data_IF_443296060264
#
_entry.id   IF_443296060264
#
_cell.length_a   1.000
_cell.length_b   1.000
_cell.length_c   1.000
_cell.angle_alpha   90.00
_cell.angle_beta   90.00
_cell.angle_gamma   90.00
#
_symmetry.space_group_name_H-M   'P 1'
#
loop_
_entity.id
_entity.type
_entity.pdbx_description
1 polymer ?
#
# COMPACT_ATOMS: atom_id res chain seq x y z
N UNK A 1 -5.65 -7.82 20.03
CA UNK A 1 -5.74 -6.07 18.76
C UNK A 1 -6.25 -5.42 19.94
N UNK A 2 -7.46 -5.12 20.35
CA UNK A 2 -8.26 -3.91 21.58
C UNK A 2 -7.36 -4.44 22.90
N UNK A 3 -7.01 -5.64 23.52
CA UNK A 3 -5.85 -5.60 24.47
C UNK A 3 -4.80 -5.21 24.53
N UNK A 4 -4.00 -5.53 23.77
CA UNK A 4 -2.69 -4.84 22.80
C UNK A 4 -2.83 -3.46 23.29
N UNK A 5 -4.20 -2.61 22.94
CA UNK A 5 -3.96 -1.80 23.27
C UNK A 5 -4.28 -0.93 24.40
N UNK A 6 -4.49 -1.95 25.43
CA UNK A 6 -5.06 -1.32 26.77
C UNK A 6 -6.60 -1.55 27.36
N UNK A 7 -7.20 -2.38 26.52
CA UNK A 7 -8.39 -2.60 27.06
C UNK A 7 -9.15 -3.57 27.50
N UNK A 8 -9.20 -3.73 28.90
CA UNK A 8 -9.70 -4.65 29.88
C UNK A 8 -11.15 -5.52 28.89
N UNK A 9 -11.25 -6.88 29.41
CA UNK A 9 -11.92 -8.00 28.87
C UNK A 9 -12.52 -8.55 30.08
N UNK A 10 -13.79 -8.93 30.01
CA UNK A 10 -14.86 -9.76 30.79
C UNK A 10 -14.37 -11.28 31.04
N UNK A 11 -15.09 -12.15 32.03
CA UNK A 11 -14.76 -13.29 31.73
C UNK A 11 -15.78 -14.58 31.09
N UNK A 12 -16.25 -13.40 30.56
CA UNK A 12 -17.12 -14.05 28.76
C UNK A 12 -16.13 -13.41 27.34
N UNK A 13 -15.31 -12.96 27.80
CA UNK A 13 -14.01 -12.16 26.58
C UNK A 13 -14.63 -11.13 26.18
N UNK A 14 -15.59 -10.61 26.12
CA UNK A 14 -16.19 -9.38 25.91
C UNK A 14 -14.84 -7.67 26.51
N UNK A 15 -15.02 -6.79 26.02
CA UNK A 15 -14.36 -5.72 26.23
C UNK A 15 -15.07 -4.69 27.22
N UNK A 16 -14.46 -4.67 28.44
CA UNK A 16 -15.40 -4.03 29.00
C UNK A 16 -15.13 -2.35 28.84
N UNK A 17 -15.72 -1.22 28.72
CA UNK A 17 -16.21 0.43 28.81
C UNK A 17 -15.31 0.83 29.90
N UNK A 18 -15.47 1.90 30.04
CA UNK A 18 -14.54 2.54 31.18
C UNK A 18 -14.81 2.66 32.62
N UNK A 19 -14.36 1.64 33.52
CA UNK A 19 -14.44 1.23 34.93
C UNK A 19 -14.66 2.82 35.55
N UNK A 20 -15.80 3.42 35.63
CA UNK A 20 -15.82 4.64 36.63
C UNK A 20 -17.19 4.83 37.63
N UNK A 21 -17.63 4.12 37.26
CA UNK A 21 -18.92 3.28 38.69
C UNK A 21 -19.32 2.06 38.43
N UNK A 22 -18.67 1.35 39.20
CA UNK A 22 -18.97 0.05 39.97
C UNK A 22 -20.90 0.04 40.15
N UNK A 23 -21.36 0.84 39.75
CA UNK A 23 -23.18 0.60 40.37
C UNK A 23 -23.87 1.27 38.57
N UNK A 24 -23.21 1.54 37.84
CA UNK A 24 -23.60 2.02 36.58
C UNK A 24 -23.99 1.04 35.77
N UNK A 25 -25.24 0.15 35.47
CA UNK A 25 -25.30 -0.72 34.51
C UNK A 25 -25.80 0.00 32.91
N UNK A 26 -25.35 1.21 32.82
CA UNK A 26 -25.72 1.29 31.62
C UNK A 26 -24.35 2.86 30.94
N UNK A 27 -23.50 2.15 30.97
CA UNK A 27 -22.15 3.68 30.12
C UNK A 27 -23.01 2.94 28.78
N UNK A 28 -23.67 3.17 28.71
CA UNK A 28 -24.53 2.52 27.36
C UNK A 28 -23.24 3.29 26.12
N UNK A 29 -22.76 4.25 26.20
CA UNK A 29 -21.93 5.07 25.10
C UNK A 29 -21.00 4.28 24.27
N UNK A 30 -20.40 2.97 24.54
CA UNK A 30 -19.75 1.67 23.60
C UNK A 30 -18.36 2.40 23.50
N UNK A 31 -17.57 3.26 24.61
CA UNK A 31 -16.19 3.90 25.01
C UNK A 31 -15.22 2.93 25.39
N UNK A 32 -14.16 2.56 24.64
CA UNK A 32 -13.14 1.84 25.24
C UNK A 32 -12.41 2.04 26.27
N UNK A 33 -11.57 1.97 26.52
CA UNK A 33 -10.51 2.33 27.65
C UNK A 33 -9.85 3.85 27.16
N UNK A 34 -10.25 3.76 26.34
CA UNK A 34 -9.26 5.06 24.97
C UNK A 34 -10.02 6.05 24.80
N UNK A 35 -9.63 7.15 25.80
CA UNK A 35 -10.72 7.73 25.28
C UNK A 35 -10.92 8.36 24.08
N UNK A 36 -11.99 8.68 23.15
CA UNK A 36 -12.63 9.13 22.21
C UNK A 36 -12.23 8.03 21.16
N UNK A 37 -12.57 7.16 22.01
CA UNK A 37 -12.37 5.61 20.82
C UNK A 37 -13.39 4.91 21.05
N UNK A 38 -14.70 4.37 20.58
CA UNK A 38 -16.01 3.37 20.52
C UNK A 38 -15.68 2.46 19.43
N UNK A 39 -16.18 1.14 20.30
CA UNK A 39 -16.10 -0.03 19.39
C UNK A 39 -17.48 -0.81 19.78
N UNK A 40 -18.10 -1.25 18.39
CA UNK A 40 -18.68 -1.91 18.26
C UNK A 40 -19.14 -3.25 17.64
N UNK A 41 -19.41 -3.86 18.00
CA UNK A 41 -19.34 -5.42 17.32
C UNK A 41 -18.31 -6.85 17.74
N UNK A 42 -18.38 -8.14 17.19
CA UNK A 42 -18.02 -9.40 18.04
C UNK A 42 -16.65 -9.01 18.67
N UNK A 43 -16.31 -9.26 19.10
CA UNK A 43 -14.72 -9.06 19.58
C UNK A 43 -13.75 -10.78 19.47
N UNK A 44 -14.63 -11.58 19.19
CA UNK A 44 -13.87 -13.17 18.86
C UNK A 44 -13.49 -12.77 17.36
N UNK A 45 -14.51 -12.12 16.54
CA UNK A 45 -14.28 -12.14 15.03
C UNK A 45 -14.10 -10.19 14.84
N UNK A 46 -12.98 -10.15 14.58
CA UNK A 46 -12.97 -8.39 14.66
C UNK A 46 -12.71 -8.15 13.21
N UNK A 47 -13.34 -8.66 12.52
CA UNK A 47 -13.81 -8.55 10.93
C UNK A 47 -15.28 -7.81 11.25
N UNK A 48 -15.99 -8.21 12.17
CA UNK A 48 -17.15 -8.12 12.43
C UNK A 48 -17.76 -6.93 13.21
N UNK A 49 -16.76 -5.95 13.45
CA UNK A 49 -16.27 -5.23 14.41
C UNK A 49 -16.14 -3.67 13.51
N UNK A 50 -17.06 -2.45 14.12
CA UNK A 50 -16.92 -1.20 13.69
C UNK A 50 -16.48 -0.49 14.61
N UNK A 51 -15.41 0.13 14.48
CA UNK A 51 -14.30 1.36 15.22
C UNK A 51 -14.88 2.45 14.90
N UNK A 52 -15.34 3.49 15.41
CA UNK A 52 -15.62 4.94 15.67
C UNK A 52 -14.82 5.60 16.54
N UNK A 53 -14.15 6.55 15.98
CA UNK A 53 -13.58 7.36 16.37
C UNK A 53 -13.26 8.92 16.44
N UNK A 54 -13.05 9.78 17.34
CA UNK A 54 -12.64 11.20 17.28
C UNK A 54 -11.61 11.71 18.39
N UNK A 55 -11.03 12.96 17.94
CA UNK A 55 -9.84 13.78 18.52
C UNK A 55 -8.60 12.43 18.91
N UNK A 56 -8.16 12.37 20.19
CA UNK A 56 -7.04 11.36 20.13
C UNK A 56 -7.27 10.19 19.86
N UNK A 57 -8.51 9.56 19.83
CA UNK A 57 -8.86 8.50 19.71
C UNK A 57 -8.72 7.57 18.05
N UNK A 58 -8.58 8.71 17.14
CA UNK A 58 -8.06 8.38 15.87
C UNK A 58 -7.13 8.00 15.21
N UNK A 59 -5.67 8.15 16.29
CA UNK A 59 -4.50 7.67 16.46
C UNK A 59 -4.67 6.13 16.55
N UNK A 60 -5.72 5.64 17.50
CA UNK A 60 -5.47 4.11 17.84
C UNK A 60 -6.54 3.18 17.06
N UNK A 61 -7.03 4.04 16.23
CA UNK A 61 -8.32 3.74 15.38
C UNK A 61 -7.91 3.40 14.25
N UNK A 62 -6.54 4.31 13.68
CA UNK A 62 -6.04 3.95 12.89
C UNK A 62 -4.71 2.53 13.17
N UNK A 63 -4.29 2.69 14.36
CA UNK A 63 -3.21 1.30 14.18
C UNK A 63 -4.10 -0.06 14.15
N UNK A 64 -5.14 0.28 14.87
CA UNK A 64 -6.44 -0.72 14.95
C UNK A 64 -6.88 -1.60 13.38
N UNK A 65 -7.27 -0.47 12.57
CA UNK A 65 -7.47 -0.81 11.04
C UNK A 65 -6.32 -1.20 10.39
N UNK A 66 -5.00 -0.65 10.80
CA UNK A 66 -3.48 -0.98 10.00
C UNK A 66 -3.10 -2.91 10.38
N UNK A 67 -3.54 -3.06 11.66
CA UNK A 67 -3.00 -4.25 11.92
C UNK A 67 -4.69 -5.19 11.67
N UNK A 68 -5.31 -4.84 11.22
CA UNK A 68 -6.28 -5.88 10.72
C UNK A 68 -6.00 -6.12 8.92
N UNK A 69 -5.45 -4.87 8.61
CA UNK A 69 -5.11 -5.16 7.33
C UNK A 69 -4.07 -5.68 7.19
N UNK A 70 -3.10 -6.06 7.42
CA UNK A 70 -1.68 -6.93 7.54
C UNK A 70 -1.91 -8.47 7.46
N UNK A 71 -2.76 -7.93 8.68
CA UNK A 71 -3.11 -9.91 8.99
C UNK A 71 -3.97 -10.65 7.49
N UNK A 72 -4.63 -9.60 7.01
CA UNK A 72 -5.53 -9.86 5.77
C UNK A 72 -4.37 -10.23 4.18
N UNK A 73 -3.50 -9.02 4.47
CA UNK A 73 -1.83 -9.42 3.81
C UNK A 73 -1.76 -10.67 3.56
N UNK A 74 -1.12 -10.68 4.88
CA UNK A 74 -0.82 -12.24 5.08
C UNK A 74 -1.16 -13.40 4.65
N UNK A 75 -2.32 -13.21 5.39
CA UNK A 75 -3.70 -14.61 4.54
C UNK A 75 -3.41 -14.60 3.17
N UNK A 76 -3.48 -13.66 2.41
CA UNK A 76 -4.03 -13.44 0.89
C UNK A 76 -2.55 -14.31 0.22
N UNK A 77 -1.34 -13.42 0.99
CA UNK A 77 0.27 -14.25 0.51
C UNK A 77 0.32 -15.40 1.07
N UNK A 78 -0.30 -15.79 1.67
CA UNK A 78 -0.10 -17.29 2.33
C UNK A 78 -1.32 -18.14 1.23
N UNK A 79 -2.43 -17.64 1.27
CA UNK A 79 -2.97 -18.42 0.14
C UNK A 79 -2.68 -18.39 -1.46
N UNK A 80 -1.78 -17.24 -1.24
CA UNK A 80 -1.68 -17.07 -3.21
C UNK A 80 -0.30 -18.50 -3.20
N UNK A 81 0.89 -18.67 -1.85
CA UNK A 81 1.52 -19.66 -1.87
C UNK A 81 0.79 -20.97 -1.90
N UNK A 82 0.16 -21.18 -1.21
CA UNK A 82 -0.46 -22.62 -1.06
C UNK A 82 -1.36 -23.13 -3.16
N UNK A 83 -2.00 -22.04 -3.05
CA UNK A 83 -2.15 -22.36 -4.53
C UNK A 83 -1.24 -22.66 -5.41
N UNK A 84 -0.19 -21.36 -5.27
CA UNK A 84 1.03 -21.82 -5.83
C UNK A 84 1.83 -22.97 -6.04
N UNK A 85 1.77 -23.97 -4.80
CA UNK A 85 2.28 -25.30 -4.23
C UNK A 85 1.33 -26.15 -4.71
N UNK A 86 0.43 -26.09 -4.85
CA UNK A 86 -1.33 -26.62 -5.41
C UNK A 86 -0.64 -26.89 -7.33
N UNK A 87 -0.63 -26.52 -7.77
CA UNK A 87 0.03 -26.03 -9.48
C UNK A 87 1.21 -27.05 -9.34
N UNK A 88 1.88 -27.48 -8.76
CA UNK A 88 3.32 -27.83 -9.02
C UNK A 88 3.23 -29.35 -8.16
N UNK A 89 2.56 -30.48 -8.81
CA UNK A 89 2.66 -31.89 -8.25
C UNK A 89 3.88 -32.60 -9.10
N UNK A 90 4.73 -32.95 -8.53
CA UNK A 90 5.71 -33.51 -9.35
C UNK A 90 5.31 -34.86 -9.63
N UNK A 91 4.80 -35.27 -10.66
CA UNK A 91 4.61 -36.53 -11.09
C UNK A 91 6.38 -37.20 -11.63
N UNK A 92 5.95 -37.73 -10.65
CA UNK A 92 7.21 -38.94 -10.55
C UNK A 92 7.27 -40.40 -11.54
N UNK A 93 7.54 -39.70 -12.82
CA UNK A 93 7.79 -40.59 -13.85
C UNK A 93 9.42 -41.00 -13.49
N UNK A 94 9.91 -41.65 -12.92
CA UNK A 94 11.08 -42.36 -12.84
C UNK A 94 12.33 -42.35 -13.87
N UNK A 95 12.48 -41.43 -14.38
CA UNK A 95 13.39 -41.93 -15.48
C UNK A 95 14.16 -42.74 -15.33
N UNK A 96 14.83 -44.03 -16.33
CA UNK A 96 15.64 -45.18 -15.90
C UNK A 96 17.27 -45.02 -16.24
N UNK A 97 17.82 -43.76 -16.10
CA UNK A 97 18.98 -43.45 -16.26
C UNK A 97 19.83 -43.27 -15.38
N UNK A 98 19.83 -44.42 -13.74
CA UNK A 98 20.83 -44.24 -12.82
C UNK A 98 21.73 -44.86 -13.14
N UNK A 99 22.99 -44.41 -13.54
CA UNK A 99 24.33 -44.97 -13.17
C UNK A 99 25.20 -43.65 -12.99
N UNK A 100 25.58 -43.13 -11.77
CA UNK A 100 26.85 -42.68 -11.48
C UNK A 100 27.55 -41.36 -12.36
N UNK A 101 26.89 -40.31 -11.06
CA UNK A 101 27.68 -38.83 -11.25
C UNK A 101 27.87 -38.70 -9.84
N UNK A 102 28.90 -38.80 -9.00
CA UNK A 102 29.45 -38.65 -7.77
C UNK A 102 29.48 -36.95 -7.40
N UNK A 103 28.92 -36.83 -6.18
CA UNK A 103 28.77 -34.86 -5.59
C UNK A 103 30.07 -33.89 -6.07
N UNK A 104 29.73 -32.93 -6.59
CA UNK A 104 30.64 -31.67 -6.28
C UNK A 104 29.76 -30.93 -5.90
N UNK A 105 29.99 -30.41 -4.41
CA UNK A 105 28.93 -29.15 -3.99
C UNK A 105 29.42 -27.74 -4.37
N UNK A 106 28.94 -27.40 -5.73
CA UNK A 106 28.94 -26.42 -6.05
C UNK A 106 27.58 -25.42 -5.24
N UNK A 107 27.76 -24.74 -4.34
CA UNK A 107 26.85 -23.44 -4.10
C UNK A 107 26.40 -22.77 -4.66
N UNK A 108 25.39 -22.95 -5.67
CA UNK A 108 25.02 -22.25 -6.92
C UNK A 108 23.76 -21.74 -6.11
N UNK A 109 23.60 -20.41 -5.63
CA UNK A 109 21.80 -19.79 -5.56
C UNK A 109 21.36 -19.75 -6.13
N UNK A 110 20.22 -19.68 -6.56
CA UNK A 110 19.04 -20.30 -7.87
C UNK A 110 19.48 -18.26 -7.73
N UNK A 111 19.82 -17.75 -9.34
CA UNK A 111 19.64 -16.99 -10.00
C UNK A 111 17.87 -16.33 -9.86
N UNK A 112 17.67 -15.44 -9.27
CA UNK A 112 16.62 -15.19 -9.33
C UNK A 112 16.79 -14.07 -10.36
N UNK A 113 15.17 -14.64 -11.33
CA UNK A 113 15.12 -14.19 -12.94
C UNK A 113 14.45 -12.73 -12.82
N UNK A 114 15.42 -12.09 -13.66
CA UNK A 114 15.01 -10.82 -14.00
C UNK A 114 13.50 -9.84 -13.98
N UNK A 115 12.88 -9.86 -12.91
CA UNK A 115 11.57 -9.59 -12.52
C UNK A 115 11.33 -8.46 -11.29
N UNK A 116 12.76 -7.68 -11.21
CA UNK A 116 12.81 -6.32 -9.96
C UNK A 116 11.96 -5.26 -10.92
N UNK A 117 10.98 -5.08 -10.23
CA UNK A 117 10.31 -3.55 -10.43
C UNK A 117 11.40 -2.64 -11.31
N UNK A 118 11.26 -2.44 -12.31
CA UNK A 118 12.13 -1.51 -13.01
C UNK A 118 12.54 0.13 -12.07
N UNK A 119 13.66 0.88 -11.57
CA UNK A 119 13.71 1.91 -10.64
C UNK A 119 12.71 2.88 -11.77
N UNK A 120 12.28 3.99 -10.91
CA UNK A 120 11.13 4.63 -11.95
C UNK A 120 12.23 5.75 -11.96
N UNK A 121 12.32 5.94 -13.03
CA UNK A 121 13.14 7.53 -13.48
C UNK A 121 12.90 8.73 -12.11
N UNK A 122 13.92 9.14 -11.96
CA UNK A 122 13.79 10.07 -11.17
C UNK A 122 14.22 11.90 -11.65
N UNK A 123 13.24 12.90 -11.92
CA UNK A 123 13.43 13.62 -12.55
C UNK A 123 13.98 15.14 -11.79
N UNK A 124 14.99 15.83 -12.54
CA UNK A 124 15.70 16.88 -11.59
C UNK A 124 14.96 18.32 -12.50
N UNK A 125 14.74 19.81 -11.98
CA UNK A 125 14.15 20.43 -12.45
C UNK A 125 14.77 20.99 -14.03
N UNK A 126 15.72 20.69 -14.20
CA UNK A 126 16.80 20.54 -16.03
C UNK A 126 15.80 19.67 -16.62
N UNK A 127 15.67 17.96 -16.25
CA UNK A 127 15.04 17.16 -16.98
C UNK A 127 13.62 17.35 -17.03
N UNK A 128 12.52 18.16 -16.14
CA UNK A 128 11.08 18.25 -15.78
C UNK A 128 10.70 18.50 -17.01
N UNK A 129 11.15 19.64 -17.83
CA UNK A 129 10.53 20.29 -19.22
C UNK A 129 10.53 19.12 -20.14
N UNK A 130 11.49 18.46 -20.28
CA UNK A 130 11.77 17.53 -21.72
C UNK A 130 11.27 16.10 -21.18
N UNK A 131 11.30 15.83 -19.92
CA UNK A 131 10.68 14.27 -19.62
C UNK A 131 8.61 14.33 -19.18
N UNK A 132 8.62 15.33 -18.78
CA UNK A 132 7.07 15.63 -18.41
C UNK A 132 6.16 16.32 -19.35
N UNK A 133 7.23 18.01 -19.47
CA UNK A 133 6.06 18.94 -20.05
C UNK A 133 6.04 18.53 -21.70
N UNK A 134 7.21 17.93 -22.52
CA UNK A 134 7.10 17.58 -23.69
C UNK A 134 7.20 16.22 -24.11
N UNK A 135 6.48 15.30 -23.23
CA UNK A 135 6.19 13.85 -23.36
C UNK A 135 5.43 14.28 -24.39
N UNK A 136 5.31 12.57 -25.18
CA UNK A 136 4.15 12.58 -26.17
C UNK A 136 2.91 11.37 -25.93
N UNK A 137 3.73 11.02 -24.32
CA UNK A 137 2.85 10.09 -23.94
C UNK A 137 1.97 10.60 -22.31
N UNK A 138 0.92 10.09 -21.86
CA UNK A 138 0.65 10.98 -20.81
C UNK A 138 1.76 10.62 -19.61
N UNK A 139 2.17 11.07 -18.88
CA UNK A 139 3.50 11.39 -17.49
C UNK A 139 2.50 11.24 -16.61
N UNK A 140 2.78 10.04 -15.55
CA UNK A 140 2.26 10.52 -13.82
C UNK A 140 3.74 11.33 -13.14
N UNK A 141 3.51 11.72 -12.81
CA UNK A 141 4.35 12.38 -11.48
C UNK A 141 4.53 11.82 -10.18
N UNK A 142 5.57 11.34 -9.54
CA UNK A 142 4.91 10.88 -8.18
C UNK A 142 6.05 11.58 -6.81
N UNK A 143 5.21 12.84 -6.77
CA UNK A 143 6.55 13.91 -5.56
C UNK A 143 6.62 13.12 -4.30
N UNK A 144 7.61 13.15 -3.93
CA UNK A 144 8.20 12.48 -2.72
C UNK A 144 9.41 13.26 -1.77
N UNK A 145 9.27 12.34 -0.61
CA UNK A 145 10.60 13.35 0.15
C UNK A 145 11.24 12.02 1.09
N UNK A 146 12.53 12.32 1.74
CA UNK A 146 13.10 11.01 2.49
C UNK A 146 12.00 11.25 3.81
N UNK A 147 11.83 12.36 4.78
CA UNK A 147 11.16 12.16 5.64
C UNK A 147 9.61 11.66 5.38
N UNK A 148 8.81 11.69 4.38
CA UNK A 148 7.85 10.79 3.83
C UNK A 148 7.78 9.38 4.21
N UNK A 149 7.46 8.98 5.73
CA UNK A 149 6.97 7.90 5.55
C UNK A 149 5.94 6.95 5.06
N UNK A 150 4.57 7.82 4.38
CA UNK A 150 3.30 7.02 3.43
C UNK A 150 4.05 6.97 2.32
N UNK A 151 5.53 7.72 1.78
CA UNK A 151 5.98 7.56 0.43
C UNK A 151 6.79 6.04 0.07
N UNK A 152 7.15 5.61 1.39
CA UNK A 152 7.78 4.47 1.48
C UNK A 152 7.18 3.10 1.27
N UNK A 153 5.37 3.18 1.29
CA UNK A 153 4.66 2.21 1.24
C UNK A 153 3.98 2.08 -0.18
N UNK A 154 4.22 3.55 -0.37
CA UNK A 154 3.17 3.72 -2.01
C UNK A 154 4.23 4.14 -3.03
N UNK A 155 5.54 4.38 -2.89
CA UNK A 155 6.73 3.86 -3.89
C UNK A 155 6.67 2.49 -4.70
N UNK A 156 6.90 1.80 -3.74
CA UNK A 156 6.88 0.20 -4.74
C UNK A 156 5.68 -0.26 -5.07
N UNK A 157 4.62 0.41 -4.98
CA UNK A 157 3.30 0.14 -5.89
C UNK A 157 3.29 1.08 -6.99
N UNK A 158 3.95 2.23 -7.08
CA UNK A 158 4.21 3.05 -8.09
C UNK A 158 5.34 2.26 -9.23
N UNK A 159 6.34 2.05 -9.02
CA UNK A 159 7.40 1.63 -9.35
C UNK A 159 6.43 -0.09 -10.02
N UNK A 160 5.72 -0.91 -9.26
CA UNK A 160 4.80 -1.97 -9.89
C UNK A 160 4.08 -1.44 -11.11
N UNK A 161 3.11 -0.50 -10.87
CA UNK A 161 2.15 -0.07 -11.79
C UNK A 161 3.04 1.02 -12.80
N UNK A 162 3.98 0.98 -12.74
CA UNK A 162 5.29 1.69 -14.11
C UNK A 162 5.74 0.32 -14.93
N UNK A 163 5.69 -1.00 -14.20
CA UNK A 163 6.46 -1.65 -15.55
C UNK A 163 4.87 -2.26 -15.96
N UNK A 164 3.88 -2.58 -15.41
CA UNK A 164 2.72 -2.79 -15.70
C UNK A 164 1.98 -1.78 -16.88
N UNK A 165 2.14 -0.28 -16.87
CA UNK A 165 1.78 0.26 -17.75
C UNK A 165 2.85 0.78 -18.83
N UNK A 166 4.15 -0.13 -18.62
CA UNK A 166 4.97 0.49 -19.10
C UNK A 166 4.33 0.11 -21.40
N UNK A 167 4.62 1.35 -21.87
CA UNK A 167 4.08 1.47 -22.99
C UNK A 167 2.66 2.18 -23.25
N UNK A 168 1.96 2.38 -22.24
CA UNK A 168 0.58 3.57 -22.32
C UNK A 168 1.17 4.63 -21.07
N UNK A 169 1.66 4.37 -20.11
CA UNK A 169 1.93 5.68 -18.90
C UNK A 169 3.28 5.49 -18.53
N UNK A 170 3.67 6.96 -19.22
CA UNK A 170 5.21 6.94 -18.41
C UNK A 170 5.19 7.64 -16.80
N UNK A 171 6.13 6.99 -15.79
CA UNK A 171 6.07 7.42 -14.41
C UNK A 171 7.74 7.68 -14.22
N UNK A 172 7.21 9.16 -13.41
CA UNK A 172 8.23 9.49 -12.93
C UNK A 172 8.23 9.93 -11.84
N UNK A 173 9.37 10.16 -10.58
CA UNK A 173 9.33 10.43 -9.05
C UNK A 173 10.01 12.14 -9.58
N UNK A 174 9.67 12.68 -8.25
CA UNK A 174 10.34 14.15 -7.78
C UNK A 174 10.76 14.17 -7.00
N UNK A 175 12.37 14.29 -6.37
CA UNK A 175 12.11 14.67 -4.81
C UNK A 175 12.24 15.37 -4.30
N UNK A 176 11.80 16.08 -3.33
CA UNK A 176 11.32 17.63 -2.67
C UNK A 176 12.95 18.04 -2.07
N UNK A 177 13.54 17.33 -1.40
CA UNK A 177 14.39 17.42 -0.47
C UNK A 177 15.53 17.99 -1.46
N UNK A 178 15.51 17.25 -2.57
CA UNK A 178 16.47 17.40 -3.52
C UNK A 178 16.26 19.01 -4.87
N UNK A 179 14.78 18.73 -4.98
CA UNK A 179 14.28 19.61 -6.35
C UNK A 179 13.25 20.60 -5.27
N UNK A 180 13.72 21.99 -4.23
CA UNK A 180 12.76 22.56 -3.76
C UNK A 180 12.03 23.70 -4.32
N UNK A 181 12.86 23.95 -5.21
CA UNK A 181 12.91 25.43 -6.52
C UNK A 181 11.88 24.78 -7.58
N UNK A 182 11.55 23.96 -7.73
CA UNK A 182 9.94 23.05 -8.50
C UNK A 182 9.32 23.05 -7.82
N UNK A 183 9.55 21.82 -6.45
CA UNK A 183 8.26 22.02 -5.46
C UNK A 183 7.65 23.05 -5.25
N UNK A 184 8.27 24.27 -5.13
CA UNK A 184 7.83 25.42 -4.88
C UNK A 184 6.76 26.65 -6.45
N UNK A 185 7.55 26.22 -7.38
CA UNK A 185 7.15 26.16 -8.80
C UNK A 185 5.80 25.63 -9.27
N UNK A 186 5.39 24.02 -8.84
CA UNK A 186 4.60 23.60 -8.93
C UNK A 186 3.52 23.68 -7.55
N UNK A 187 3.75 24.25 -6.94
CA UNK A 187 2.65 24.32 -5.44
C UNK A 187 2.76 23.24 -4.75
N UNK A 188 3.55 22.13 -4.55
CA UNK A 188 3.53 21.04 -4.29
C UNK A 188 3.90 21.21 -2.52
N UNK A 189 2.42 21.05 -1.39
CA UNK A 189 3.26 21.63 -0.27
C UNK A 189 2.70 20.13 0.63
N UNK A 190 2.22 19.16 0.16
CA UNK A 190 1.60 18.15 0.87
C UNK A 190 2.40 16.47 -0.31
N UNK A 191 3.17 15.76 0.75
CA UNK A 191 3.49 14.16 0.02
C UNK A 191 2.80 13.18 0.91
N UNK A 192 2.83 11.96 0.13
CA UNK A 192 2.84 11.74 -1.63
C UNK A 192 1.94 12.44 -1.84
N UNK A 193 1.96 13.62 -3.26
CA UNK A 193 1.29 13.66 -4.41
C UNK A 193 1.50 13.25 -5.59
N UNK A 194 0.52 13.38 -6.40
CA UNK A 194 0.58 12.74 -7.65
C UNK A 194 -0.18 13.44 -8.64
N UNK A 195 0.73 14.20 -10.21
CA UNK A 195 -0.15 14.53 -10.93
C UNK A 195 -0.16 14.24 -12.52
N UNK A 196 -1.11 14.45 -12.93
CA UNK A 196 -0.51 13.49 -14.41
C UNK A 196 -0.70 14.53 -15.11
N UNK A 197 0.14 14.65 -16.41
CA UNK A 197 -0.03 15.67 -17.24
C UNK A 197 -0.16 14.69 -18.57
N UNK A 198 -0.41 15.42 -19.85
CA UNK A 198 -0.82 15.15 -21.04
C UNK A 198 -0.91 16.18 -22.40
N UNK A 199 0.01 16.10 -22.70
CA UNK A 199 0.53 16.88 -23.83
C UNK A 199 0.97 18.35 -23.38
N UNK A 200 1.87 18.16 -22.30
CA UNK A 200 2.60 19.45 -21.38
C UNK A 200 1.46 19.47 -20.13
N UNK A 201 -0.15 19.35 -20.22
CA UNK A 201 -0.62 20.48 -19.29
C UNK A 201 -0.85 19.12 -18.38
N UNK A 202 -1.39 19.39 -16.90
CA UNK A 202 -2.03 18.92 -16.09
C UNK A 202 -3.47 18.64 -16.53
N UNK A 203 -3.86 17.47 -16.09
CA UNK A 203 -5.22 16.81 -16.22
C UNK A 203 -6.14 16.44 -15.31
N UNK A 204 -5.17 16.03 -14.35
CA UNK A 204 -5.60 15.54 -12.56
C UNK A 204 -4.41 15.30 -11.94
N UNK A 205 -4.87 15.46 -10.40
CA UNK A 205 -3.35 15.19 -9.26
C UNK A 205 -4.29 14.67 -8.15
N UNK A 206 -3.71 13.87 -7.26
CA UNK A 206 -4.78 13.91 -5.71
C UNK A 206 -3.63 13.63 -5.02
N UNK A 207 -3.58 14.23 -4.02
CA UNK A 207 -2.68 13.77 -2.59
C UNK A 207 -3.23 12.49 -1.30
N UNK A 208 -1.91 11.99 -0.69
CA UNK A 208 -2.04 10.78 0.03
C UNK A 208 -2.05 9.21 -0.72
N UNK A 209 -1.44 8.75 0.11
CA UNK A 209 -0.96 7.74 -0.22
C UNK A 209 -2.34 6.67 -0.55
N UNK A 210 -2.39 5.57 -1.39
CA UNK A 210 -3.57 4.76 -1.18
C UNK A 210 -3.35 3.15 -1.69
N UNK A 211 -3.48 2.78 -1.48
CA UNK A 211 -3.99 1.11 -2.34
C UNK A 211 -3.85 1.07 -3.44
N UNK A 212 -3.11 0.05 -4.59
CA UNK A 212 -2.95 0.26 -6.00
C UNK A 212 -4.16 0.03 -6.95
N UNK A 213 -5.43 -0.77 -6.34
CA UNK A 213 -6.56 -0.87 -6.64
C UNK A 213 -7.30 0.73 -7.15
N UNK A 214 -6.97 1.69 -5.95
CA UNK A 214 -7.58 3.07 -5.85
C UNK A 214 -6.55 3.74 -6.69
N UNK A 215 -5.18 3.80 -7.14
CA UNK A 215 -4.49 4.40 -8.44
C UNK A 215 -4.64 4.17 -9.18
N UNK A 216 -5.04 2.71 -9.54
CA UNK A 216 -5.43 2.19 -11.16
C UNK A 216 -6.68 2.81 -11.57
N UNK A 217 -7.84 2.67 -10.12
CA UNK A 217 -9.13 3.35 -10.77
C UNK A 217 -9.15 5.10 -11.05
N UNK A 218 -8.52 5.70 -9.81
CA UNK A 218 -7.92 7.39 -10.41
C UNK A 218 -7.13 7.78 -11.81
N UNK A 219 -6.28 6.48 -12.03
CA UNK A 219 -5.88 7.01 -13.20
C UNK A 219 -6.50 6.62 -14.03
N UNK A 220 -6.94 5.77 -14.27
CA UNK A 220 -8.24 5.13 -15.49
C UNK A 220 -9.52 6.46 -15.54
N UNK A 221 -10.19 7.35 -14.20
CA UNK A 221 -10.87 8.17 -14.14
C UNK A 221 -10.34 9.60 -15.10
N UNK A 222 -8.41 9.58 -14.96
CA UNK A 222 -8.13 11.18 -15.02
C UNK A 222 -8.24 10.36 -16.71
N UNK A 223 -7.11 9.67 -16.98
CA UNK A 223 -7.07 9.28 -18.79
C UNK A 223 -8.11 8.97 -19.68
N UNK A 224 -9.03 8.20 -18.94
CA UNK A 224 -10.46 7.78 -19.45
C UNK A 224 -11.39 8.99 -19.76
N UNK A 225 -10.94 10.15 -19.22
CA UNK A 225 -11.71 11.25 -19.30
C UNK A 225 -11.35 11.67 -21.41
N UNK A 226 -10.38 11.71 -22.00
CA UNK A 226 -9.64 12.28 -23.33
C UNK A 226 -8.75 11.50 -24.33
N UNK A 227 -9.21 9.38 -23.92
CA UNK A 227 -8.84 8.86 -25.22
C UNK A 227 -9.77 7.91 -24.82
N UNK A 228 -10.50 7.51 -26.09
CA UNK A 228 -11.14 6.54 -27.01
C UNK A 228 -9.67 5.83 -26.61
N UNK A 229 -10.20 4.32 -26.30
CA UNK A 229 -9.78 3.42 -26.78
C UNK A 229 -8.67 2.81 -25.64
N UNK A 230 -8.61 2.63 -24.84
CA UNK A 230 -8.64 1.20 -23.48
C UNK A 230 -8.98 -0.07 -23.61
#
# INVERSE_FOLDING_TARGET
>A
MLTRLGCDKDNAGWVVTDRTDRTDRTDRTGRTSVAGVWAVGNVVDPRAQAVAAAGTGSSAAFAIHTDLLDEDVDRAVDQHRQAAAAVWQPTTRQCPCRTAYSHSHKTGSPRMTADAPRPVDSVTEQTYTARVLQAERPVLVQFWATWCHPCRMVTPIVEQLAAEQSGHLDIVKVDLDAEPGLAAQLGITSVPAFVVYTGGRPVGSWVGAAPKHVLEKKLASILGAGSDGW
#
